data_IF_134588638881
#
_entry.id   IF_134588638881
#
_cell.length_a   1.000
_cell.length_b   1.000
_cell.length_c   1.000
_cell.angle_alpha   90.00
_cell.angle_beta   90.00
_cell.angle_gamma   90.00
#
_symmetry.space_group_name_H-M   'P 1'
#
loop_
_entity.id
_entity.type
_entity.pdbx_description
1 polymer ?
#
# COMPACT_ATOMS: atom_id res chain seq x y z
N UNK A 1 -34.12 -41.87 -52.85
CA UNK A 1 -32.65 -42.77 -51.92
C UNK A 1 -32.54 -42.06 -50.62
N UNK A 2 -32.46 -42.79 -49.64
CA UNK A 2 -33.27 -42.33 -48.24
C UNK A 2 -31.64 -42.21 -47.73
N UNK A 3 -31.29 -41.05 -47.73
CA UNK A 3 -29.53 -40.94 -46.78
C UNK A 3 -29.73 -40.57 -45.33
N UNK A 4 -29.80 -41.67 -44.32
CA UNK A 4 -30.43 -41.73 -42.88
C UNK A 4 -29.53 -40.09 -42.27
N UNK A 5 -30.46 -40.46 -41.21
CA UNK A 5 -30.00 -39.35 -40.12
C UNK A 5 -28.66 -39.80 -39.25
N UNK A 6 -27.84 -40.63 -39.98
CA UNK A 6 -26.78 -40.95 -39.06
C UNK A 6 -25.60 -40.26 -39.74
N UNK A 7 -25.21 -39.03 -40.86
CA UNK A 7 -24.48 -38.66 -41.23
C UNK A 7 -24.21 -37.18 -40.13
N UNK A 8 -25.45 -37.09 -40.36
CA UNK A 8 -25.54 -35.42 -39.80
C UNK A 8 -25.06 -35.20 -38.20
N UNK A 9 -25.49 -36.74 -37.38
CA UNK A 9 -24.99 -36.45 -35.85
C UNK A 9 -23.89 -37.06 -35.85
N UNK A 10 -22.77 -37.28 -37.15
CA UNK A 10 -20.85 -37.72 -36.91
C UNK A 10 -20.65 -37.03 -37.16
N UNK A 11 -21.11 -35.71 -38.31
CA UNK A 11 -20.21 -34.30 -38.33
C UNK A 11 -20.66 -33.54 -36.99
N UNK A 12 -21.85 -33.19 -36.18
CA UNK A 12 -21.55 -32.82 -34.86
C UNK A 12 -21.11 -32.94 -34.31
N UNK A 13 -21.12 -34.25 -33.72
CA UNK A 13 -19.78 -35.18 -32.88
C UNK A 13 -18.46 -34.80 -33.29
N UNK A 14 -18.03 -34.67 -34.61
CA UNK A 14 -16.50 -34.34 -34.86
C UNK A 14 -16.30 -32.98 -34.42
N UNK A 15 -17.74 -32.09 -34.48
CA UNK A 15 -17.28 -30.16 -34.56
C UNK A 15 -17.26 -30.39 -32.88
N UNK A 16 -18.39 -31.21 -32.02
CA UNK A 16 -17.91 -30.90 -30.45
C UNK A 16 -16.67 -31.86 -30.32
N UNK A 17 -16.02 -32.65 -30.43
CA UNK A 17 -15.15 -32.87 -30.36
C UNK A 17 -14.21 -32.16 -30.57
N UNK A 18 -13.82 -31.29 -31.49
CA UNK A 18 -13.01 -30.40 -31.99
C UNK A 18 -13.64 -28.77 -31.28
N UNK A 19 -14.32 -28.88 -30.81
CA UNK A 19 -14.15 -27.74 -29.72
C UNK A 19 -14.18 -27.96 -28.01
N UNK A 20 -14.06 -29.07 -27.75
CA UNK A 20 -13.77 -29.46 -26.38
C UNK A 20 -12.60 -29.38 -26.48
N UNK A 21 -11.72 -30.20 -27.20
CA UNK A 21 -10.38 -30.29 -27.55
C UNK A 21 -9.76 -28.60 -28.25
N UNK A 22 -10.42 -27.56 -28.07
CA UNK A 22 -9.96 -26.09 -28.30
C UNK A 22 -10.34 -25.93 -26.64
N UNK A 23 -11.12 -26.20 -25.99
CA UNK A 23 -11.29 -25.89 -24.74
C UNK A 23 -10.49 -26.47 -23.70
N UNK A 24 -9.76 -27.47 -23.84
CA UNK A 24 -8.48 -28.26 -23.04
C UNK A 24 -7.51 -27.58 -23.22
N UNK A 25 -6.68 -26.66 -24.13
CA UNK A 25 -5.50 -26.39 -24.28
C UNK A 25 -5.27 -25.32 -23.14
N UNK A 26 -5.02 -25.79 -21.66
CA UNK A 26 -4.22 -24.69 -20.71
C UNK A 26 -3.36 -23.88 -21.41
N UNK A 27 -3.90 -22.36 -21.85
CA UNK A 27 -2.98 -21.08 -22.16
C UNK A 27 -1.28 -21.31 -21.37
N UNK A 28 -0.47 -22.29 -21.38
CA UNK A 28 0.49 -22.34 -20.73
C UNK A 28 1.30 -21.18 -21.39
N UNK A 29 1.01 -19.98 -20.93
CA UNK A 29 1.70 -18.99 -20.82
C UNK A 29 3.31 -19.43 -20.18
N UNK A 30 4.09 -18.91 -20.45
CA UNK A 30 5.56 -19.34 -20.80
C UNK A 30 5.82 -19.07 -19.51
N UNK A 31 6.54 -19.59 -18.81
CA UNK A 31 6.86 -18.22 -17.54
C UNK A 31 7.71 -17.55 -17.32
N UNK A 32 8.66 -17.44 -18.65
CA UNK A 32 9.29 -16.20 -19.05
C UNK A 32 7.94 -15.06 -19.35
N UNK A 33 7.04 -15.47 -20.32
CA UNK A 33 6.31 -14.64 -20.79
C UNK A 33 5.39 -14.06 -19.23
N UNK A 34 4.51 -14.97 -18.94
CA UNK A 34 3.77 -14.84 -17.62
C UNK A 34 4.79 -13.36 -16.48
N UNK A 35 6.30 -13.96 -16.56
CA UNK A 35 7.00 -12.71 -15.34
C UNK A 35 7.27 -11.54 -16.31
N UNK A 36 7.44 -11.62 -17.61
CA UNK A 36 7.45 -9.96 -18.71
C UNK A 36 6.25 -9.56 -18.73
N UNK A 37 4.82 -9.81 -18.02
CA UNK A 37 3.70 -9.53 -17.93
C UNK A 37 3.23 -9.29 -16.68
N UNK A 38 4.18 -10.13 -16.17
CA UNK A 38 4.00 -9.68 -14.21
C UNK A 38 4.60 -7.98 -14.10
N UNK A 39 5.93 -8.30 -14.38
CA UNK A 39 7.10 -7.48 -14.72
C UNK A 39 6.49 -5.57 -15.07
N UNK A 40 5.84 -5.70 -16.57
CA UNK A 40 4.93 -4.53 -16.72
C UNK A 40 3.74 -4.26 -15.87
N UNK A 41 3.35 -4.90 -15.55
CA UNK A 41 2.05 -5.00 -14.82
C UNK A 41 2.65 -4.49 -13.27
N UNK A 42 3.65 -4.95 -12.45
CA UNK A 42 4.13 -4.17 -11.43
C UNK A 42 4.63 -2.92 -11.64
N UNK A 43 5.49 -2.75 -12.98
CA UNK A 43 5.89 -1.40 -13.37
C UNK A 43 4.31 -0.14 -13.39
N UNK A 44 3.48 -0.66 -13.94
CA UNK A 44 2.43 0.39 -14.24
C UNK A 44 1.75 -0.08 -12.69
N UNK A 45 1.92 -0.85 -11.92
CA UNK A 45 0.56 -0.56 -10.80
C UNK A 45 2.12 0.33 -9.96
N UNK A 46 3.23 0.04 -9.98
CA UNK A 46 4.25 1.24 -9.18
C UNK A 46 3.94 2.71 -9.86
N UNK A 47 4.20 2.60 -10.98
CA UNK A 47 4.10 4.06 -11.48
C UNK A 47 2.41 4.68 -11.53
N UNK A 48 1.81 3.85 -11.28
CA UNK A 48 -0.11 4.49 -11.85
C UNK A 48 -0.50 5.92 -11.15
N UNK A 49 0.17 5.70 -9.96
CA UNK A 49 -0.46 6.62 -8.87
C UNK A 49 0.39 8.00 -9.06
N UNK A 50 1.66 8.13 -9.28
CA UNK A 50 2.46 8.82 -9.10
C UNK A 50 2.27 10.28 -9.54
N UNK A 51 1.52 10.01 -11.04
CA UNK A 51 0.90 11.32 -11.62
C UNK A 51 -0.08 12.10 -10.97
N UNK A 52 -0.91 11.51 -9.99
CA UNK A 52 -2.24 11.83 -9.31
C UNK A 52 -1.63 12.87 -8.03
N UNK A 53 -0.24 12.76 -8.21
CA UNK A 53 0.38 13.49 -6.63
C UNK A 53 1.03 14.85 -7.23
N UNK A 54 1.18 15.04 -8.59
CA UNK A 54 1.44 16.03 -9.37
C UNK A 54 0.02 17.21 -9.05
N UNK A 55 -1.15 16.89 -9.15
CA UNK A 55 -2.04 17.92 -8.92
C UNK A 55 -2.52 18.38 -7.53
N UNK A 56 -2.39 17.39 -5.98
CA UNK A 56 -3.07 17.57 -5.03
C UNK A 56 -1.34 17.95 -4.08
N UNK A 57 -1.96 19.55 -3.26
CA UNK A 57 -1.41 20.21 -2.80
C UNK A 57 -0.57 19.85 -1.41
N UNK A 58 -1.27 18.34 -0.97
CA UNK A 58 -0.81 17.05 0.56
C UNK A 58 -1.09 16.09 -1.19
N UNK A 59 0.72 15.43 -0.96
CA UNK A 59 0.85 14.07 -1.07
C UNK A 59 -0.11 13.08 -0.80
N UNK A 60 -1.29 12.96 -1.67
CA UNK A 60 -2.29 12.22 -1.03
C UNK A 60 -2.05 10.94 -0.83
N UNK A 61 -2.19 10.27 0.27
CA UNK A 61 -1.54 9.07 0.70
C UNK A 61 -2.02 7.69 0.35
N UNK A 62 -2.13 8.29 -1.13
CA UNK A 62 -2.57 6.86 -1.70
C UNK A 62 -1.62 5.65 -1.80
N UNK A 63 -1.94 4.90 -0.83
CA UNK A 63 -1.31 3.52 -0.26
C UNK A 63 -0.06 3.18 0.47
N UNK A 64 0.74 4.64 0.97
CA UNK A 64 2.19 4.57 1.45
C UNK A 64 2.31 6.09 2.14
N UNK A 65 3.03 6.30 3.14
CA UNK A 65 3.58 7.50 3.68
C UNK A 65 4.68 7.23 2.80
N UNK A 66 4.75 8.83 1.60
CA UNK A 66 6.21 9.04 1.16
C UNK A 66 7.66 8.64 1.67
N UNK A 67 8.61 8.44 1.48
CA UNK A 67 9.99 7.89 2.51
C UNK A 67 10.74 9.35 2.52
N UNK A 68 10.69 9.54 1.34
CA UNK A 68 11.68 10.85 0.61
C UNK A 68 10.54 11.80 0.39
N UNK A 69 10.32 12.69 0.78
CA UNK A 69 9.74 14.08 0.43
C UNK A 69 10.14 14.52 -0.95
N UNK A 70 9.72 14.61 -2.37
CA UNK A 70 9.93 15.21 -3.38
C UNK A 70 9.98 16.81 -3.70
N UNK A 71 8.84 17.16 -2.86
CA UNK A 71 9.12 18.82 -2.83
C UNK A 71 9.61 19.78 -1.68
N UNK A 72 10.12 18.95 -1.36
CA UNK A 72 10.99 19.61 0.05
C UNK A 72 11.97 20.84 -0.73
N UNK A 73 12.22 20.57 -1.62
CA UNK A 73 13.87 21.98 -1.88
C UNK A 73 12.66 22.57 -2.23
N UNK A 74 11.32 22.27 -3.38
CA UNK A 74 10.48 23.54 -4.01
C UNK A 74 9.80 24.29 -3.22
N UNK A 75 9.41 23.49 -2.02
CA UNK A 75 8.79 24.29 -0.86
C UNK A 75 9.74 25.06 0.04
N UNK A 76 10.94 24.89 0.39
CA UNK A 76 12.16 26.41 1.04
C UNK A 76 12.02 27.23 -0.12
N UNK A 77 12.03 27.39 -1.74
CA UNK A 77 12.56 27.96 -2.62
C UNK A 77 11.01 29.18 -2.40
N UNK A 78 9.74 28.89 -1.99
CA UNK A 78 8.84 29.95 -1.69
C UNK A 78 8.97 31.05 -0.12
N UNK A 79 8.48 32.14 -0.53
CA UNK A 79 8.45 32.95 0.39
C UNK A 79 7.23 32.28 1.51
N UNK A 80 7.50 32.27 2.62
CA UNK A 80 7.02 32.03 3.82
C UNK A 80 5.48 32.42 3.78
N UNK A 81 5.20 34.11 3.30
CA UNK A 81 3.75 34.06 2.89
C UNK A 81 2.60 33.41 1.96
N UNK A 82 3.66 32.61 1.02
CA UNK A 82 2.55 31.71 0.01
C UNK A 82 2.20 30.49 1.15
N UNK A 83 3.28 29.88 2.11
CA UNK A 83 3.46 29.10 2.52
C UNK A 83 2.16 28.82 3.72
N UNK A 84 1.79 30.19 4.14
CA UNK A 84 0.56 30.16 5.61
C UNK A 84 -0.85 30.41 4.79
N UNK A 85 -0.64 31.16 3.31
CA UNK A 85 -1.90 31.25 3.01
C UNK A 85 -2.90 29.96 2.54
N UNK A 86 -4.03 29.80 3.25
CA UNK A 86 -5.22 28.87 3.18
C UNK A 86 -5.37 28.04 1.52
N UNK A 87 -5.55 29.02 0.81
CA UNK A 87 -5.59 29.21 -0.85
C UNK A 87 -4.82 29.82 -1.00
N UNK A 88 -4.12 29.40 -2.19
CA UNK A 88 -3.42 30.16 -3.13
C UNK A 88 -2.72 28.83 -4.57
N UNK A 89 -3.03 29.72 -5.84
CA UNK A 89 -2.88 28.33 -6.82
C UNK A 89 -0.97 28.80 -6.94
N UNK A 90 -0.28 29.36 -6.71
CA UNK A 90 1.16 29.41 -6.44
C UNK A 90 1.82 28.93 -5.10
N UNK A 91 0.84 28.34 -4.08
CA UNK A 91 0.98 27.36 -3.35
C UNK A 91 0.72 25.82 -3.63
N UNK A 92 -0.10 25.85 -5.46
CA UNK A 92 -0.11 24.28 -5.14
C UNK A 92 0.97 23.51 -5.62
N UNK A 93 0.94 21.95 -6.00
CA UNK A 93 2.33 21.94 -6.05
C UNK A 93 2.42 21.83 -7.46
N UNK A 94 2.15 22.04 -8.41
CA UNK A 94 2.26 22.68 -10.05
C UNK A 94 2.68 24.02 -9.74
N UNK A 95 2.54 25.12 -8.93
CA UNK A 95 2.64 26.46 -8.86
C UNK A 95 4.23 26.31 -8.19
N UNK A 96 4.26 25.25 -7.20
CA UNK A 96 5.45 25.38 -6.52
C UNK A 96 7.02 24.79 -7.55
N UNK A 97 6.55 23.42 -7.90
CA UNK A 97 7.73 23.09 -9.19
C UNK A 97 7.63 24.16 -10.01
N UNK A 98 6.44 25.22 -10.49
CA UNK A 98 6.97 26.00 -11.50
C UNK A 98 7.75 27.16 -11.11
N UNK A 99 7.42 27.59 -10.01
CA UNK A 99 8.22 28.56 -9.03
C UNK A 99 9.85 28.13 -8.92
N UNK A 100 9.83 26.75 -8.86
CA UNK A 100 11.38 26.48 -8.65
C UNK A 100 11.93 26.25 -9.86
N UNK A 101 11.25 25.66 -10.86
CA UNK A 101 11.90 25.88 -12.54
C UNK A 101 11.95 27.13 -12.99
N UNK A 102 11.67 28.04 -12.57
CA UNK A 102 11.61 29.66 -12.63
C UNK A 102 12.79 30.09 -12.20
N UNK A 103 13.19 29.43 -11.03
CA UNK A 103 14.84 29.87 -10.00
C UNK A 103 15.58 29.36 -10.36
N UNK A 104 15.29 28.17 -10.39
CA UNK A 104 16.75 26.95 -10.87
C UNK A 104 16.71 26.44 -12.50
N UNK A 105 16.01 26.76 -13.45
CA UNK A 105 16.09 26.21 -14.29
C UNK A 105 15.47 24.70 -14.73
N UNK A 106 14.63 24.37 -15.53
CA UNK A 106 15.03 22.78 -15.95
C UNK A 106 15.39 21.92 -15.42
N UNK A 107 16.55 22.09 -14.96
CA UNK A 107 17.65 21.28 -14.76
C UNK A 107 17.65 21.09 -13.20
N UNK A 108 16.18 21.57 -12.65
CA UNK A 108 15.63 21.17 -11.12
C UNK A 108 15.15 19.91 -11.17
N UNK A 109 13.79 19.97 -12.25
CA UNK A 109 13.47 18.73 -12.22
C UNK A 109 13.94 17.09 -12.23
N UNK A 110 14.79 16.55 -13.09
CA UNK A 110 15.88 15.76 -12.99
C UNK A 110 16.63 15.84 -11.40
N UNK A 111 16.96 16.85 -11.41
CA UNK A 111 18.02 16.94 -10.05
C UNK A 111 17.43 16.88 -8.31
N UNK A 112 16.43 17.06 -8.57
CA UNK A 112 15.57 17.09 -7.06
C UNK A 112 14.43 16.93 -6.78
N UNK A 113 13.64 16.67 -8.35
CA UNK A 113 12.30 16.02 -7.85
C UNK A 113 12.17 14.56 -8.41
N UNK A 114 12.47 14.25 -9.60
CA UNK A 114 12.54 12.93 -10.23
C UNK A 114 13.10 12.23 -9.38
N UNK A 115 14.37 12.36 -9.03
CA UNK A 115 15.58 11.21 -8.15
C UNK A 115 14.86 10.61 -6.89
N UNK A 116 14.09 11.68 -6.02
CA UNK A 116 13.45 11.28 -4.25
C UNK A 116 11.82 10.34 -5.31
N UNK A 117 11.25 11.03 -6.32
CA UNK A 117 10.01 10.26 -6.70
C UNK A 117 10.77 8.93 -7.31
N UNK A 118 11.67 8.39 -7.86
CA UNK A 118 12.42 7.24 -8.56
C UNK A 118 12.45 6.47 -7.22
N UNK A 119 13.38 7.20 -6.34
CA UNK A 119 13.40 6.30 -5.34
C UNK A 119 11.67 5.84 -4.20
N UNK A 120 11.29 6.56 -4.07
CA UNK A 120 9.77 6.49 -3.61
C UNK A 120 9.05 5.25 -4.62
N UNK A 121 9.63 5.49 -5.66
CA UNK A 121 9.05 4.59 -6.62
C UNK A 121 9.42 2.95 -6.20
N UNK A 122 10.54 3.30 -6.46
CA UNK A 122 11.15 1.84 -6.40
C UNK A 122 10.80 0.74 -5.11
N UNK A 123 10.60 1.39 -4.35
CA UNK A 123 9.76 0.73 -2.79
C UNK A 123 8.80 0.13 -3.15
N UNK A 124 7.66 0.97 -3.67
CA UNK A 124 6.71 0.32 -4.18
C UNK A 124 6.57 -0.29 -5.32
N UNK A 125 7.20 -0.27 -6.15
CA UNK A 125 7.40 -1.56 -7.30
C UNK A 125 8.47 -2.85 -6.65
N UNK A 126 9.04 -2.78 -5.64
CA UNK A 126 9.43 -3.70 -4.76
C UNK A 126 8.07 -4.75 -3.69
N UNK A 127 7.73 -3.69 -3.40
CA UNK A 127 6.43 -4.42 -2.60
C UNK A 127 5.62 -5.07 -3.56
N UNK A 128 4.58 -4.27 -4.79
CA UNK A 128 4.04 -4.87 -5.70
C UNK A 128 4.59 -6.20 -6.64
N UNK A 129 5.59 -5.83 -6.92
CA UNK A 129 6.24 -7.26 -7.37
C UNK A 129 6.16 -8.25 -6.34
N UNK A 130 6.57 -8.20 -5.22
CA UNK A 130 6.72 -9.33 -4.57
C UNK A 130 5.45 -9.62 -4.24
N UNK A 131 4.29 -9.09 -3.99
CA UNK A 131 3.19 -8.91 -3.11
C UNK A 131 2.55 -10.13 -4.89
N UNK A 132 2.34 -9.74 -5.95
CA UNK A 132 1.79 -10.49 -6.90
C UNK A 132 2.48 -11.70 -7.59
N UNK A 133 3.76 -11.84 -7.10
CA UNK A 133 4.81 -13.06 -7.42
C UNK A 133 4.48 -14.41 -6.21
N UNK A 134 4.27 -13.29 -5.03
CA UNK A 134 4.11 -14.34 -3.93
C UNK A 134 2.30 -15.22 -3.81
N UNK A 135 1.69 -14.14 -4.15
CA UNK A 135 -0.03 -14.30 -4.11
C UNK A 135 -0.76 -15.73 -4.95
N UNK A 136 0.12 -15.56 -5.54
CA UNK A 136 -0.61 -16.98 -6.04
C UNK A 136 -0.03 -18.91 -6.19
N UNK A 137 1.47 -18.33 -5.40
CA UNK A 137 1.67 -19.33 -4.92
C UNK A 137 1.43 -19.82 -3.35
N UNK A 138 1.36 -18.72 -2.82
CA UNK A 138 0.31 -18.54 -1.56
C UNK A 138 -1.19 -19.28 -1.58
N UNK A 139 -2.00 -19.11 -2.20
CA UNK A 139 -2.91 -20.00 -2.91
C UNK A 139 -3.00 -21.10 -3.24
N UNK A 140 -2.12 -21.34 -4.13
CA UNK A 140 -1.81 -22.55 -4.49
C UNK A 140 -0.97 -23.94 -3.59
N UNK A 141 -0.73 -23.25 -2.70
CA UNK A 141 -0.06 -24.08 -1.45
C UNK A 141 -1.24 -24.28 -0.26
N UNK A 142 -2.13 -23.32 -0.36
CA UNK A 142 -3.33 -23.38 0.71
C UNK A 142 -4.63 -24.29 -0.06
N UNK A 143 -4.60 -24.20 -1.61
CA UNK A 143 -5.76 -25.32 -1.81
C UNK A 143 -4.80 -26.40 -1.81
N UNK A 144 -3.45 -26.88 -1.88
CA UNK A 144 -3.23 -27.92 -1.95
C UNK A 144 -3.20 -28.84 -0.72
N UNK A 145 -3.60 -27.83 0.60
CA UNK A 145 -3.71 -28.41 1.76
C UNK A 145 -5.34 -28.68 2.03
N UNK A 146 -6.35 -28.31 1.42
CA UNK A 146 -7.63 -28.18 0.92
C UNK A 146 -7.77 -29.38 -0.02
N UNK A 147 -8.07 -30.62 0.41
CA UNK A 147 -8.87 -31.62 -0.24
C UNK A 147 -10.23 -31.16 -0.64
N UNK A 148 -10.79 -31.64 -1.69
CA UNK A 148 -11.71 -32.15 -2.82
C UNK A 148 -13.02 -32.06 -1.86
N UNK A 149 -13.98 -31.10 -1.05
CA UNK A 149 -15.35 -31.26 -1.69
C UNK A 149 -15.50 -30.10 -0.65
N UNK A 150 -16.43 -29.62 -1.71
CA UNK A 150 -17.89 -28.58 -1.23
C UNK A 150 -17.06 -26.88 -1.49
N UNK A 151 -17.78 -26.45 -2.69
CA UNK A 151 -17.80 -25.01 -2.76
C UNK A 151 -17.72 -24.14 -2.09
N UNK A 152 -17.50 -23.37 -1.90
CA UNK A 152 -16.99 -22.14 -1.44
C UNK A 152 -15.86 -21.53 -0.41
N UNK A 153 -15.81 -20.13 -0.38
CA UNK A 153 -14.93 -19.31 0.16
C UNK A 153 -12.76 -19.70 0.17
N UNK A 154 -12.21 -18.88 -0.66
CA UNK A 154 -10.90 -18.26 -0.89
C UNK A 154 -10.13 -18.27 0.84
N UNK A 155 -9.09 -19.34 0.86
CA UNK A 155 -8.77 -19.35 2.58
C UNK A 155 -7.80 -17.75 2.46
N UNK A 156 -8.60 -17.89 3.96
CA UNK A 156 -8.09 -15.55 3.91
C UNK A 156 -6.74 -15.91 4.73
N UNK A 157 -6.37 -16.65 4.78
CA UNK A 157 -4.57 -16.31 5.28
C UNK A 157 -3.36 -16.18 4.20
N UNK A 158 -3.65 -16.37 2.94
CA UNK A 158 -2.68 -16.18 1.64
C UNK A 158 -2.43 -14.83 1.59
N UNK A 159 -3.64 -13.72 1.28
CA UNK A 159 -2.93 -12.30 1.16
C UNK A 159 -2.39 -12.07 2.55
N UNK A 160 -2.03 -12.72 4.21
CA UNK A 160 -1.47 -12.14 4.64
C UNK A 160 -0.11 -12.18 4.30
N UNK A 161 0.08 -13.57 4.18
CA UNK A 161 1.63 -14.13 3.63
C UNK A 161 2.35 -13.64 2.58
N UNK A 162 1.57 -13.48 1.64
CA UNK A 162 1.61 -13.14 0.38
C UNK A 162 2.04 -11.35 0.68
N UNK A 163 1.55 -10.20 1.53
CA UNK A 163 1.65 -9.17 1.90
C UNK A 163 2.50 -9.24 3.00
N UNK A 164 3.06 -10.24 3.83
CA UNK A 164 4.24 -10.28 4.48
C UNK A 164 5.46 -10.22 3.99
N UNK A 165 5.56 -11.02 3.14
CA UNK A 165 6.52 -11.32 2.36
C UNK A 165 6.46 -10.13 1.28
N UNK A 166 5.88 -9.30 0.93
CA UNK A 166 5.91 -8.26 0.21
C UNK A 166 6.40 -6.90 1.68
N UNK A 167 5.80 -6.71 2.23
CA UNK A 167 6.33 -5.69 3.41
C UNK A 167 8.06 -5.98 4.27
N UNK A 168 8.35 -7.54 4.01
CA UNK A 168 10.02 -7.94 3.93
C UNK A 168 11.05 -7.56 3.03
N UNK A 169 10.41 -7.62 1.79
CA UNK A 169 10.94 -7.08 0.50
C UNK A 169 11.43 -5.52 0.33
N UNK A 170 10.00 -4.74 0.33
CA UNK A 170 10.06 -3.07 0.66
C UNK A 170 11.17 -3.14 1.94
N UNK A 171 11.14 -3.39 2.84
CA UNK A 171 11.26 -3.31 4.12
C UNK A 171 13.13 -2.91 3.77
N UNK A 172 13.59 -3.99 2.98
CA UNK A 172 15.06 -3.90 2.82
C UNK A 172 15.77 -2.46 1.33
N UNK A 173 14.68 -2.11 0.54
CA UNK A 173 15.13 -0.75 0.06
C UNK A 173 14.85 -0.10 0.77
N UNK A 174 13.69 0.58 1.68
CA UNK A 174 13.12 1.66 2.23
C UNK A 174 13.91 1.98 3.14
N UNK A 175 14.78 0.95 4.30
CA UNK A 175 15.27 1.11 5.45
C UNK A 175 16.34 2.19 4.81
N UNK A 176 17.39 2.44 3.63
CA UNK A 176 18.66 3.47 3.45
C UNK A 176 17.70 4.42 3.35
N UNK A 177 16.52 4.62 2.39
CA UNK A 177 15.84 5.44 2.43
C UNK A 177 15.24 6.72 3.53
N UNK A 178 14.99 5.88 4.43
CA UNK A 178 14.47 5.91 5.78
C UNK A 178 15.16 7.06 6.78
N UNK A 179 16.88 6.27 6.32
CA UNK A 179 17.89 6.59 7.20
C UNK A 179 18.44 8.25 6.61
N UNK A 180 18.15 8.37 5.10
CA UNK A 180 18.49 9.36 4.69
C UNK A 180 17.70 10.12 4.52
N UNK A 181 16.48 10.07 4.87
CA UNK A 181 14.62 11.47 5.09
C UNK A 181 15.44 11.75 6.43
N UNK A 182 16.01 11.09 7.65
CA UNK A 182 16.15 11.53 8.75
C UNK A 182 17.48 12.63 8.93
N UNK A 183 18.23 12.67 8.29
CA UNK A 183 19.24 13.41 7.58
C UNK A 183 19.23 14.39 6.73
N UNK A 184 17.96 14.55 6.09
CA UNK A 184 17.57 15.19 5.33
C UNK A 184 17.39 16.68 5.40
N UNK A 185 18.51 17.92 5.35
CA UNK A 185 18.61 19.47 5.77
C UNK A 185 17.91 20.04 4.32
N UNK A 186 16.85 20.40 4.24
CA UNK A 186 16.68 21.49 3.15
C UNK A 186 17.68 22.20 2.58
N UNK A 187 17.89 22.84 3.63
CA UNK A 187 19.44 24.03 3.98
C UNK A 187 20.76 23.72 3.00
N UNK A 188 20.73 22.44 3.18
CA UNK A 188 22.41 21.51 2.28
C UNK A 188 21.64 21.39 1.00
N UNK A 189 20.86 21.91 0.45
CA UNK A 189 20.01 21.75 -0.81
C UNK A 189 20.09 23.09 -1.35
N UNK A 190 19.44 23.73 -0.63
CA UNK A 190 19.26 25.41 -1.25
C UNK A 190 20.64 25.96 -1.20
N UNK A 191 21.73 25.98 0.38
CA UNK A 191 22.94 26.53 -0.05
C UNK A 191 24.10 26.05 -0.99
N UNK A 192 23.02 25.47 -1.92
CA UNK A 192 24.25 24.58 -3.07
C UNK A 192 25.27 23.28 -2.67
N UNK A 193 25.36 22.62 -1.33
CA UNK A 193 26.10 21.60 -0.89
C UNK A 193 26.53 20.74 -1.33
N UNK A 194 24.93 20.15 -1.66
CA UNK A 194 24.48 19.25 -2.67
C UNK A 194 23.97 19.88 -3.85
N UNK A 195 24.49 18.68 -5.14
CA UNK A 195 24.07 19.72 -6.21
C UNK A 195 23.04 19.00 -7.40
N UNK A 196 22.26 17.71 -6.43
CA UNK A 196 21.47 16.61 -6.69
C UNK A 196 20.63 15.46 -5.32
N UNK A 197 19.62 15.07 -5.19
CA UNK A 197 19.47 14.24 -4.22
C UNK A 197 20.24 13.22 -4.10
N UNK A 198 20.64 12.41 -5.18
CA UNK A 198 21.82 11.58 -5.42
C UNK A 198 23.08 11.41 -4.88
N UNK A 199 23.34 12.80 -5.00
CA UNK A 199 24.49 13.82 -4.69
C UNK A 199 24.32 13.81 -2.87
N UNK A 200 23.53 13.91 -2.72
CA UNK A 200 23.34 14.11 -1.09
C UNK A 200 22.93 12.28 -0.62
N UNK A 201 22.30 11.67 -1.57
CA UNK A 201 22.74 10.43 -0.52
C UNK A 201 24.38 9.37 -0.73
N UNK A 202 25.02 10.01 -1.86
CA UNK A 202 25.89 9.61 -2.18
C UNK A 202 27.27 9.92 -1.03
N UNK A 203 27.03 11.35 -1.12
CA UNK A 203 27.84 11.55 0.43
C UNK A 203 27.96 11.30 1.90
N UNK A 204 26.28 10.65 2.20
CA UNK A 204 26.10 10.36 3.32
C UNK A 204 26.24 8.79 2.75
N UNK A 205 26.21 8.12 2.02
CA UNK A 205 26.79 6.59 1.98
C UNK A 205 28.37 7.16 2.22
N UNK A 206 29.48 7.77 1.92
CA UNK A 206 30.63 7.96 1.85
C UNK A 206 30.80 8.06 3.64
N UNK A 207 30.30 8.65 4.02
CA UNK A 207 30.02 9.25 5.66
C UNK A 207 30.17 8.16 6.47
N UNK A 208 28.96 7.13 6.20
CA UNK A 208 28.19 6.08 7.12
C UNK A 208 28.59 4.63 7.01
N UNK A 209 29.10 4.46 5.71
CA UNK A 209 28.73 3.46 5.18
C UNK A 209 28.07 2.58 4.94
N UNK A 210 27.68 1.28 4.07
CA UNK A 210 26.58 0.59 3.92
C UNK A 210 25.70 0.48 5.24
N UNK A 211 26.44 -0.36 6.42
CA UNK A 211 26.17 -0.55 7.31
C UNK A 211 25.13 0.39 8.54
N UNK A 212 25.93 1.55 7.84
CA UNK A 212 24.88 2.88 9.25
C UNK A 212 24.12 2.81 8.42
N UNK A 213 23.66 2.94 7.08
CA UNK A 213 22.44 3.00 6.51
C UNK A 213 20.97 2.44 7.03
N UNK A 214 21.66 0.70 7.56
CA UNK A 214 20.83 0.03 7.90
C UNK A 214 20.48 -0.19 8.98
N UNK A 215 20.75 1.35 9.85
CA UNK A 215 20.87 1.10 11.34
C UNK A 215 19.24 1.24 11.37
N UNK A 216 18.74 0.21 11.71
CA UNK A 216 17.25 0.46 12.30
C UNK A 216 16.14 -0.34 11.43
N UNK A 217 16.75 -1.37 10.19
CA UNK A 217 16.13 -1.86 9.84
C UNK A 217 15.51 -3.33 10.56
N UNK A 218 15.60 -3.48 11.66
CA UNK A 218 15.05 -4.39 12.47
C UNK A 218 13.07 -3.64 12.80
N UNK A 219 13.52 -2.66 13.19
CA UNK A 219 12.28 -1.62 13.51
C UNK A 219 11.10 -1.31 11.49
N UNK A 220 12.18 -1.27 10.54
CA UNK A 220 11.20 -0.90 10.14
C UNK A 220 10.73 -2.44 9.38
N UNK A 221 11.27 -3.54 9.40
CA UNK A 221 10.79 -4.68 9.04
C UNK A 221 9.57 -5.27 9.82
N UNK A 222 9.93 -5.25 11.22
CA UNK A 222 8.23 -5.51 12.04
C UNK A 222 7.44 -4.36 11.74
N UNK A 223 7.56 -3.14 11.69
CA UNK A 223 6.46 -2.24 11.19
C UNK A 223 6.03 -2.39 9.33
N UNK A 224 6.98 -2.82 8.44
CA UNK A 224 6.42 -3.03 7.48
C UNK A 224 5.20 -4.46 6.84
N UNK A 225 6.21 -5.58 7.80
CA UNK A 225 5.81 -7.06 7.15
C UNK A 225 4.42 -6.73 8.25
N UNK A 226 4.44 -6.23 9.69
CA UNK A 226 2.73 -6.06 10.05
C UNK A 226 2.03 -5.67 9.81
N UNK A 227 2.08 -4.18 9.13
CA UNK A 227 1.05 -3.28 8.37
C UNK A 227 1.07 -3.98 6.62
N UNK A 228 1.76 -4.38 5.99
CA UNK A 228 2.01 -4.70 4.50
C UNK A 228 0.40 -6.43 4.80
N UNK A 229 1.28 -6.89 5.74
CA UNK A 229 0.07 -8.35 6.13
C UNK A 229 -1.75 -8.06 6.66
N UNK A 230 -1.75 -6.94 7.64
CA UNK A 230 -2.65 -6.31 7.74
C UNK A 230 -3.71 -5.70 6.88
N UNK A 231 -3.07 -5.09 5.69
CA UNK A 231 -3.44 -4.49 4.65
C UNK A 231 -3.81 -5.10 3.62
N UNK A 232 -3.03 -6.14 3.25
CA UNK A 232 -3.67 -6.81 1.99
C UNK A 232 -4.32 -7.97 2.71
N UNK A 233 -3.95 -8.20 3.74
CA UNK A 233 -4.92 -9.80 4.66
C UNK A 233 -6.70 -9.01 4.61
N UNK A 234 -6.49 -8.00 5.36
CA UNK A 234 -7.58 -7.57 5.61
C UNK A 234 -8.90 -6.54 4.38
N UNK A 235 -7.94 -6.31 3.53
CA UNK A 235 -8.62 -5.75 2.06
C UNK A 235 -9.32 -7.24 1.20
N UNK A 236 -8.50 -8.08 1.34
CA UNK A 236 -8.82 -9.52 0.47
C UNK A 236 -10.06 -10.12 1.29
N UNK A 237 -9.69 -10.40 2.51
CA UNK A 237 -11.02 -10.56 3.64
C UNK A 237 -12.32 -10.13 3.00
N UNK A 238 -11.93 -8.56 3.71
CA UNK A 238 -13.48 -7.49 3.61
C UNK A 238 -14.27 -7.40 2.03
N UNK A 239 -13.17 -7.49 1.41
CA UNK A 239 -13.74 -7.54 -0.16
C UNK A 239 -14.60 -8.65 -0.40
N UNK A 240 -14.22 -10.00 -0.03
CA UNK A 240 -14.60 -11.33 -0.17
C UNK A 240 -16.32 -11.20 0.31
N UNK A 241 -15.88 -10.97 2.10
CA UNK A 241 -17.02 -10.73 2.64
C UNK A 241 -18.11 -9.68 2.05
N UNK A 242 -18.02 -8.74 1.78
CA UNK A 242 -18.62 -7.67 1.34
C UNK A 242 -19.26 -7.83 -0.19
N UNK A 243 -18.60 -8.56 -1.06
CA UNK A 243 -19.04 -9.46 -1.91
C UNK A 243 -19.69 -10.35 -1.95
N UNK A 244 -19.94 -11.07 -1.23
CA UNK A 244 -20.55 -12.34 -0.83
C UNK A 244 -22.27 -11.85 0.07
N UNK A 245 -22.36 -10.93 0.60
CA UNK A 245 -22.67 -10.27 1.36
C UNK A 245 -23.79 -9.39 0.44
N UNK A 246 -23.39 -8.52 -0.34
CA UNK A 246 -23.96 -7.99 -1.54
C UNK A 246 -23.77 -9.38 -2.67
N UNK A 247 -24.03 -10.35 -3.16
CA UNK A 247 -24.06 -11.58 -4.08
C UNK A 247 -25.65 -11.75 -3.22
N UNK A 248 -25.56 -12.47 -2.03
CA UNK A 248 -27.10 -12.95 -1.09
C UNK A 248 -28.35 -11.89 -0.93
N UNK A 249 -27.93 -10.62 -0.94
CA UNK A 249 -29.01 -9.76 -1.19
C UNK A 249 -29.36 -9.33 -2.49
N UNK A 250 -28.36 -9.12 -3.43
CA UNK A 250 -29.05 -9.47 -4.74
C UNK A 250 -29.56 -10.60 -5.39
N UNK A 251 -29.58 -12.11 -4.47
CA UNK A 251 -29.91 -12.69 -4.72
C UNK A 251 -31.37 -13.24 -4.30
N UNK A 252 -31.39 -12.40 -2.86
CA UNK A 252 -32.98 -12.53 -2.02
C UNK A 252 -33.91 -11.57 -2.84
N UNK A 253 -33.10 -10.30 -3.64
CA UNK A 253 -34.39 -9.58 -4.32
C UNK A 253 -34.43 -10.06 -5.43
N UNK A 254 -33.94 -10.49 -6.36
CA UNK A 254 -34.53 -11.69 -7.67
C UNK A 254 -35.56 -12.38 -7.16
N UNK A 255 -35.12 -13.18 -5.89
CA UNK A 255 -35.76 -14.05 -5.34
C UNK A 255 -37.50 -13.66 -5.20
N UNK A 256 -37.38 -12.28 -4.59
CA UNK A 256 -38.65 -11.43 -3.92
C UNK A 256 -39.60 -10.89 -4.99
N UNK A 257 -39.05 -10.32 -5.96
CA UNK A 257 -39.52 -10.40 -7.35
C UNK A 257 -40.08 -11.27 -8.05
N UNK A 258 -39.68 -12.38 -7.87
CA UNK A 258 -39.97 -13.98 -8.89
C UNK A 258 -41.63 -14.31 -7.93
N UNK A 259 -41.55 -13.75 -6.63
CA UNK A 259 -43.13 -13.95 -6.05
C UNK A 259 -44.23 -12.71 -6.08
N UNK A 260 -43.70 -11.62 -6.26
CA UNK A 260 -45.34 -10.55 -7.04
C UNK A 260 -45.47 -11.15 -8.29
N UNK A 261 -47.09 -11.01 -8.21
CA UNK A 261 -47.93 -11.13 -9.30
C UNK A 261 -47.91 -10.58 -10.72
N UNK A 262 -47.25 -10.62 -11.64
CA UNK A 262 -47.39 -10.07 -12.61
C UNK A 262 -48.45 -9.58 -13.01
N UNK A 263 -48.51 -8.00 -13.87
CA UNK A 263 -49.62 -7.87 -14.57
C UNK A 263 -50.50 -8.15 -14.63
N UNK A 264 -49.96 -9.69 -15.45
CA UNK A 264 -50.80 -10.63 -16.37
C UNK A 264 -51.56 -11.45 -15.37
N UNK A 265 -51.20 -11.75 -14.24
CA UNK A 265 -51.93 -12.81 -12.96
C UNK A 265 -51.64 -13.91 -13.36
N UNK A 266 -50.65 -14.26 -14.41
CA UNK A 266 -49.60 -15.24 -14.61
C UNK A 266 -48.76 -15.59 -13.02
N UNK A 267 -48.76 -16.32 -12.31
CA UNK A 267 -48.03 -16.35 -10.84
C UNK A 267 -46.94 -17.64 -11.95
N UNK A 268 -45.09 -16.95 -11.71
CA UNK A 268 -44.25 -18.03 -12.44
C UNK A 268 -44.21 -19.34 -11.27
N UNK A 269 -44.53 -20.29 -12.07
CA UNK A 269 -44.37 -21.46 -11.46
C UNK A 269 -43.64 -21.65 -10.40
N UNK A 270 -43.48 -22.54 -9.02
CA UNK A 270 -42.60 -22.61 -8.04
C UNK A 270 -41.43 -23.22 -8.92
N UNK A 271 -41.84 -24.22 -9.59
CA UNK A 271 -40.61 -25.02 -10.61
C UNK A 271 -39.66 -23.70 -11.45
N UNK A 272 -40.28 -22.94 -11.95
CA UNK A 272 -39.42 -22.02 -12.81
C UNK A 272 -38.51 -21.11 -11.98
N UNK A 273 -39.44 -20.87 -10.58
CA UNK A 273 -38.27 -20.07 -9.25
C UNK A 273 -37.37 -21.13 -9.31
N UNK A 274 -37.35 -22.27 -8.86
CA UNK A 274 -36.73 -23.08 -8.19
C UNK A 274 -35.35 -23.58 -9.46
N UNK A 275 -36.02 -23.87 -10.34
CA UNK A 275 -35.02 -23.39 -11.98
C UNK A 275 -33.87 -22.03 -11.88
N UNK A 276 -34.98 -20.88 -11.95
CA UNK A 276 -33.78 -19.95 -11.82
C UNK A 276 -32.74 -19.69 -10.22
N UNK A 277 -33.20 -20.27 -9.23
CA UNK A 277 -32.56 -20.38 -8.02
C UNK A 277 -31.24 -21.44 -8.28
N UNK A 278 -31.43 -22.27 -8.68
CA UNK A 278 -30.61 -23.45 -9.15
C UNK A 278 -29.41 -23.12 -9.78
N UNK A 279 -30.08 -21.87 -11.17
CA UNK A 279 -29.33 -21.52 -12.23
C UNK A 279 -28.26 -20.54 -11.42
N UNK A 280 -28.98 -19.37 -10.84
CA UNK A 280 -28.34 -18.49 -9.87
C UNK A 280 -27.47 -19.07 -8.99
N UNK A 281 -27.41 -20.27 -8.51
CA UNK A 281 -26.47 -20.70 -7.33
C UNK A 281 -25.26 -21.60 -8.43
N UNK A 282 -25.49 -21.27 -9.53
CA UNK A 282 -24.23 -22.71 -10.50
C UNK A 282 -23.74 -21.25 -11.10
N UNK A 283 -24.19 -20.47 -11.68
CA UNK A 283 -23.99 -19.46 -12.31
C UNK A 283 -23.49 -18.09 -11.54
N UNK A 284 -23.18 -17.42 -10.48
CA UNK A 284 -23.27 -16.22 -9.88
C UNK A 284 -22.93 -14.91 -10.68
N UNK A 285 -21.75 -14.78 -11.62
CA UNK A 285 -21.18 -14.08 -12.42
C UNK A 285 -22.32 -13.30 -13.63
N UNK A 286 -23.32 -14.01 -13.50
CA UNK A 286 -24.74 -13.78 -14.73
C UNK A 286 -25.60 -12.36 -13.63
N UNK A 287 -25.59 -12.68 -12.53
CA UNK A 287 -26.10 -11.48 -11.61
C UNK A 287 -25.34 -10.11 -12.42
N UNK A 288 -24.43 -10.27 -12.61
CA UNK A 288 -23.67 -8.83 -13.24
C UNK A 288 -24.02 -8.35 -14.70
N UNK A 289 -24.67 -9.57 -15.60
CA UNK A 289 -24.98 -9.07 -16.92
C UNK A 289 -26.46 -8.33 -17.28
N UNK A 290 -26.37 -7.04 -17.09
CA UNK A 290 -27.53 -6.25 -17.31
C UNK A 290 -28.31 -6.89 -18.70
N UNK A 291 -27.84 -7.91 -19.74
CA UNK A 291 -28.82 -8.43 -20.96
C UNK A 291 -29.30 -9.36 -20.47
N UNK A 292 -28.81 -10.05 -19.36
CA UNK A 292 -29.18 -11.03 -18.57
C UNK A 292 -30.90 -10.87 -18.05
N UNK A 293 -30.40 -10.11 -16.86
CA UNK A 293 -31.40 -9.22 -16.22
C UNK A 293 -32.54 -8.77 -16.95
N UNK A 294 -32.04 -8.05 -18.00
CA UNK A 294 -33.35 -7.60 -18.24
C UNK A 294 -34.06 -8.16 -19.45
N UNK A 295 -33.91 -9.44 -19.89
CA UNK A 295 -33.94 -10.72 -20.85
C UNK A 295 -34.92 -11.27 -20.08
N UNK A 296 -34.79 -11.49 -18.48
CA UNK A 296 -35.90 -12.23 -17.19
C UNK A 296 -36.58 -11.29 -16.53
N UNK A 297 -36.83 -9.46 -17.45
CA UNK A 297 -37.69 -8.97 -16.97
C UNK A 297 -37.90 -8.69 -15.47
N UNK A 298 -36.70 -8.46 -14.64
CA UNK A 298 -36.48 -8.46 -13.34
C UNK A 298 -36.19 -6.79 -13.19
N UNK A 299 -37.31 -5.91 -12.22
CA UNK A 299 -37.03 -4.46 -12.36
C UNK A 299 -36.58 -4.75 -11.00
N UNK A 300 -35.63 -4.48 -10.79
CA UNK A 300 -34.66 -4.23 -10.11
C UNK A 300 -35.28 -3.13 -8.96
N UNK A 301 -35.79 -3.51 -7.92
CA UNK A 301 -35.78 -2.25 -7.13
C UNK A 301 -34.63 -1.06 -6.69
N UNK A 302 -35.26 0.30 -7.68
CA UNK A 302 -34.12 1.31 -7.69
C UNK A 302 -33.75 1.83 -6.13
N UNK A 303 -34.03 1.27 -4.72
CA UNK A 303 -33.85 2.20 -3.91
C UNK A 303 -33.19 1.36 -2.79
N UNK A 304 -32.66 0.25 -3.06
CA UNK A 304 -31.75 -0.23 -2.32
C UNK A 304 -30.65 -1.08 -2.46
N UNK A 305 -30.46 -1.06 -4.21
CA UNK A 305 -29.12 -1.64 -4.39
C UNK A 305 -28.44 -0.55 -5.55
N UNK A 306 -27.40 -0.40 -5.52
CA UNK A 306 -26.24 0.61 -5.99
C UNK A 306 -26.40 -0.49 -7.39
N UNK A 307 -26.84 0.54 -8.69
CA UNK A 307 -26.53 -0.05 -10.14
C UNK A 307 -25.97 -1.01 -10.20
N UNK A 308 -25.47 -2.02 -10.73
CA UNK A 308 -24.85 -3.46 -10.65
C UNK A 308 -23.50 -3.56 -11.18
N UNK A 309 -22.97 -2.16 -12.16
CA UNK A 309 -22.19 -1.74 -12.19
C UNK A 309 -21.07 -0.95 -11.40
N UNK A 310 -21.90 -0.53 -10.49
CA UNK A 310 -21.40 0.16 -9.38
C UNK A 310 -21.20 -0.89 -8.12
N UNK A 311 -21.94 -1.45 -7.74
CA UNK A 311 -21.96 -2.20 -6.59
C UNK A 311 -20.77 -3.17 -5.96
N UNK A 312 -19.48 -3.97 -6.92
CA UNK A 312 -18.57 -4.38 -6.94
C UNK A 312 -17.83 -2.99 -6.85
N UNK A 313 -17.51 -1.93 -7.55
CA UNK A 313 -16.50 -1.07 -7.08
C UNK A 313 -16.79 -0.44 -5.55
N UNK A 314 -18.21 -0.34 -5.17
CA UNK A 314 -18.37 0.23 -3.91
C UNK A 314 -17.68 -0.77 -2.56
N UNK A 315 -18.00 -2.17 -3.01
CA UNK A 315 -17.49 -3.32 -1.70
C UNK A 315 -15.88 -2.77 -2.23
N UNK A 316 -15.16 -2.81 -3.14
CA UNK A 316 -13.88 -2.80 -3.10
C UNK A 316 -13.20 -1.12 -2.72
N UNK A 317 -13.91 -0.15 -2.30
CA UNK A 317 -13.77 0.81 -2.01
C UNK A 317 -13.73 0.97 -0.37
N UNK A 318 -14.98 0.49 -0.01
CA UNK A 318 -15.19 -0.15 1.67
C UNK A 318 -14.20 -0.77 2.04
N UNK A 319 -13.59 -1.93 1.60
CA UNK A 319 -12.67 -3.10 2.09
C UNK A 319 -11.51 -2.07 2.08
N UNK A 320 -11.10 -1.44 0.81
CA UNK A 320 -9.72 -0.25 1.03
C UNK A 320 -9.95 0.73 1.75
N UNK A 321 -11.05 1.04 2.30
CA UNK A 321 -10.98 2.42 3.69
C UNK A 321 -10.88 1.74 4.72
N UNK A 322 -11.52 0.60 5.16
CA UNK A 322 -10.87 -0.50 6.34
C UNK A 322 -9.65 -0.87 6.44
N UNK A 323 -8.90 -1.34 5.33
CA UNK A 323 -7.93 -1.96 5.15
C UNK A 323 -7.24 -0.55 5.48
N UNK A 324 -6.82 0.40 5.22
CA UNK A 324 -6.20 1.39 5.50
C UNK A 324 -6.26 2.08 6.89
N UNK A 325 -7.34 1.83 7.20
CA UNK A 325 -7.95 2.10 8.73
C UNK A 325 -6.98 1.17 9.55
N UNK A 326 -6.97 -0.28 9.38
CA UNK A 326 -6.22 -1.14 10.21
C UNK A 326 -4.58 -0.93 9.43
N UNK A 327 -3.97 -0.75 8.80
CA UNK A 327 -2.76 -0.60 8.28
C UNK A 327 -2.31 0.62 9.32
N UNK A 328 -3.31 1.96 9.06
CA UNK A 328 -2.79 2.48 10.33
C UNK A 328 -2.58 2.16 11.43
N UNK A 329 -3.48 1.80 12.45
CA UNK A 329 -3.63 1.17 13.54
C UNK A 329 -2.29 0.45 13.79
N UNK A 330 -1.72 -0.02 13.27
CA UNK A 330 -0.30 -0.91 13.29
C UNK A 330 0.48 0.06 12.65
N UNK A 331 0.79 0.98 11.72
CA UNK A 331 1.59 1.25 11.23
C UNK A 331 2.36 2.98 11.80
N UNK A 332 1.21 3.74 12.24
CA UNK A 332 1.08 4.76 13.28
C UNK A 332 2.47 4.77 14.24
N UNK A 333 1.84 3.87 15.47
CA UNK A 333 2.57 3.57 16.52
C UNK A 333 4.07 3.27 16.52
N UNK A 334 4.41 2.36 15.67
CA UNK A 334 5.36 2.49 14.96
C UNK A 334 6.02 3.31 13.92
N UNK A 335 5.77 3.44 13.25
CA UNK A 335 6.62 4.87 12.56
C UNK A 335 6.73 6.22 13.70
N UNK A 336 5.73 6.38 14.69
CA UNK A 336 6.32 7.62 15.57
C UNK A 336 7.53 7.19 16.32
N UNK A 337 7.46 5.83 17.15
CA UNK A 337 8.65 5.20 17.69
C UNK A 337 10.03 4.74 16.80
N UNK A 338 9.96 4.58 15.77
CA UNK A 338 11.10 4.59 14.76
C UNK A 338 11.31 6.29 14.60
N UNK A 339 10.61 7.22 14.33
CA UNK A 339 11.14 8.13 13.92
C UNK A 339 12.46 9.04 14.80
N UNK A 340 11.61 8.23 16.16
CA UNK A 340 12.52 8.59 17.89
C UNK A 340 13.97 8.17 17.67
N UNK A 341 13.73 6.82 17.16
CA UNK A 341 14.98 5.96 17.29
C UNK A 341 15.87 6.54 16.34
N UNK A 342 15.49 6.61 14.98
CA UNK A 342 16.54 7.78 14.19
C UNK A 342 16.91 8.74 15.07
N UNK A 343 15.99 9.68 15.59
CA UNK A 343 16.73 10.54 15.83
C UNK A 343 18.23 10.88 16.58
N UNK A 344 17.58 9.41 17.64
CA UNK A 344 18.52 9.32 18.78
C UNK A 344 20.01 8.16 18.21
N UNK A 345 19.69 7.47 17.00
CA UNK A 345 21.17 6.88 16.58
C UNK A 345 21.59 8.36 15.31
N UNK A 346 21.02 9.07 14.38
CA UNK A 346 21.76 10.33 14.44
C UNK A 346 22.21 11.37 15.51
N UNK A 347 21.76 11.41 16.52
CA UNK A 347 22.54 12.63 17.53
C UNK A 347 24.17 11.92 18.18
N UNK A 348 23.58 10.16 17.97
CA UNK A 348 24.96 9.48 18.43
C UNK A 348 26.16 9.08 17.82
N UNK A 349 26.11 9.22 16.35
CA UNK A 349 26.94 9.13 15.00
C UNK A 349 27.37 10.67 15.21
N UNK A 350 26.41 11.80 15.05
CA UNK A 350 27.56 12.67 15.37
C UNK A 350 28.11 13.32 15.84
N UNK A 351 27.81 13.07 17.24
CA UNK A 351 28.98 13.04 18.41
C UNK A 351 30.00 12.04 18.32
N UNK A 352 29.76 10.91 17.99
CA UNK A 352 31.14 10.07 17.25
C UNK A 352 31.98 10.70 16.13
N UNK A 353 31.08 11.17 15.08
CA UNK A 353 32.17 11.78 14.11
C UNK A 353 32.83 13.54 14.51
N UNK A 354 32.24 13.63 15.39
CA UNK A 354 33.16 15.30 16.18
C UNK A 354 34.01 14.65 16.92
N UNK A 355 33.88 13.68 18.08
CA UNK A 355 34.93 13.25 18.33
C UNK A 355 35.93 12.39 17.95
N UNK A 356 36.02 11.60 16.81
CA UNK A 356 36.83 11.41 15.76
C UNK A 356 37.64 12.83 15.04
N UNK A 357 36.80 13.10 14.49
CA UNK A 357 37.84 14.58 13.98
C UNK A 357 38.31 15.21 15.12
N UNK A 358 38.01 15.39 16.15
CA UNK A 358 38.87 16.10 17.31
C UNK A 358 39.75 15.43 17.57
N UNK A 359 40.27 13.77 18.07
CA UNK A 359 41.29 13.04 18.12
C UNK A 359 42.27 13.06 16.95
N UNK A 360 41.76 13.30 15.13
CA UNK A 360 42.75 13.47 14.55
C UNK A 360 43.10 14.47 14.42
N UNK A 361 42.67 15.82 14.60
CA UNK A 361 43.17 17.09 15.01
C UNK A 361 44.18 17.35 16.13
N UNK A 362 43.90 16.65 17.24
CA UNK A 362 44.58 16.59 18.30
C UNK A 362 46.06 15.37 18.20
N UNK A 363 45.28 14.37 17.68
CA UNK A 363 47.15 13.85 17.26
C UNK A 363 47.96 14.62 16.46
N UNK A 364 47.69 15.66 15.55
CA UNK A 364 48.53 16.74 15.03
C UNK A 364 49.37 17.69 16.09
N UNK A 365 48.83 17.62 17.85
CA UNK A 365 49.27 18.26 18.43
C UNK A 365 49.98 17.59 19.69
N UNK A 366 51.64 17.54 19.60
CA UNK A 366 51.99 16.74 20.83
C UNK A 366 51.35 16.62 22.03
N UNK A 367 50.90 17.58 22.62
CA UNK A 367 50.21 17.89 24.07
C UNK A 367 48.80 18.27 24.04
N UNK A 368 48.14 16.56 24.44
CA UNK A 368 46.66 16.82 24.91
C UNK A 368 46.73 16.04 26.15
N UNK A 369 46.37 16.01 27.58
CA UNK A 369 46.02 15.30 28.54
C UNK A 369 44.78 14.07 28.09
N UNK A 370 44.70 12.93 28.48
CA UNK A 370 43.81 12.35 27.84
C UNK A 370 42.34 12.03 27.89
N UNK A 371 42.33 12.45 26.67
CA UNK A 371 40.66 12.80 25.95
C UNK A 371 39.85 10.44 26.35
N UNK A 372 39.08 10.66 26.62
CA UNK A 372 38.35 9.44 26.19
C UNK A 372 38.05 8.47 24.67
N UNK A 373 38.79 7.61 24.54
CA UNK A 373 39.03 6.28 23.45
C UNK A 373 37.81 6.65 22.57
N UNK A 374 37.30 7.48 21.42
CA UNK A 374 36.58 7.23 20.57
C UNK A 374 35.95 5.78 20.20
N UNK A 375 34.81 5.08 20.97
CA UNK A 375 34.67 4.25 21.41
C UNK A 375 34.17 4.04 23.24
N UNK A 376 34.47 4.46 23.96
CA UNK A 376 33.67 4.90 25.16
C UNK A 376 32.86 5.61 25.95
N UNK A 377 32.48 7.12 25.03
CA UNK A 377 31.58 7.72 25.23
C UNK A 377 30.09 7.29 25.03
N UNK A 378 29.97 6.50 24.06
CA UNK A 378 28.60 6.44 23.83
C UNK A 378 28.58 5.02 23.17
N UNK A 379 29.56 3.69 23.57
CA UNK A 379 29.29 2.42 23.72
C UNK A 379 28.59 1.65 24.88
N UNK A 380 27.18 2.02 24.42
CA UNK A 380 25.95 1.05 25.63
C UNK A 380 24.53 1.14 25.90
N UNK A 381 24.41 2.23 25.33
CA UNK A 381 22.90 2.75 25.04
C UNK A 381 22.31 2.26 24.00
N UNK A 382 21.73 1.18 23.85
CA UNK A 382 20.97 0.63 22.97
C UNK A 382 19.75 1.76 22.08
N UNK A 383 19.87 2.12 21.18
CA UNK A 383 19.01 3.60 20.89
C UNK A 383 17.56 3.16 21.03
N UNK A 384 17.28 1.68 20.95
CA UNK A 384 15.78 1.81 21.30
C UNK A 384 15.52 1.62 22.74
N UNK A 385 16.41 1.26 23.55
CA UNK A 385 16.21 1.83 25.18
C UNK A 385 16.00 3.06 25.31
N UNK A 386 17.19 3.94 24.62
CA UNK A 386 17.01 5.32 24.76
C UNK A 386 15.96 6.03 24.55
N UNK A 387 15.24 5.45 23.16
CA UNK A 387 14.12 6.18 22.37
C UNK A 387 12.61 5.94 23.48
N UNK A 388 13.13 4.52 23.54
CA UNK A 388 11.78 4.30 24.65
C UNK A 388 12.04 5.14 25.61
N UNK A 389 12.99 5.05 26.64
CA UNK A 389 13.24 5.93 27.84
C UNK A 389 12.84 7.44 27.57
N UNK A 390 13.24 7.92 26.63
CA UNK A 390 12.40 9.20 26.21
C UNK A 390 11.31 9.36 25.81
N UNK A 391 10.73 8.57 25.05
CA UNK A 391 9.24 8.37 24.55
C UNK A 391 8.55 8.84 26.57
N UNK A 392 9.00 7.30 27.19
CA UNK A 392 8.07 7.37 28.42
C UNK A 392 8.47 9.03 29.53
N UNK A 393 9.58 9.10 29.63
CA UNK A 393 9.89 10.80 30.08
C UNK A 393 9.18 12.04 29.45
N UNK A 394 8.98 12.16 28.09
CA UNK A 394 8.07 13.42 27.65
C UNK A 394 6.43 12.64 27.62
N UNK A 395 5.70 11.35 27.95
CA UNK A 395 4.56 10.92 28.04
C UNK A 395 4.16 11.62 29.76
N UNK A 396 5.43 11.16 30.63
CA UNK A 396 4.90 11.67 31.86
C UNK A 396 5.24 13.09 31.90
N UNK A 397 6.01 13.51 31.80
CA UNK A 397 5.94 15.08 31.91
C UNK A 397 4.83 16.07 31.17
N UNK A 398 3.96 15.51 30.34
CA UNK A 398 2.77 15.89 29.80
C UNK A 398 1.56 15.72 30.49
N UNK A 399 1.77 14.58 31.67
CA UNK A 399 0.38 14.31 32.14
C UNK A 399 0.47 14.91 33.71
N UNK A 400 -0.67 15.72 33.76
CA UNK A 400 -0.99 16.45 35.24
C UNK A 400 -0.66 16.30 36.20
N UNK A 401 -0.59 14.95 36.38
CA UNK A 401 -0.41 14.51 37.72
C UNK A 401 0.55 13.41 37.87
N UNK A 402 1.80 13.80 39.53
CA UNK A 402 2.77 12.86 38.71
C UNK A 402 2.32 11.08 38.95
N UNK A 403 2.75 10.43 38.01
CA UNK A 403 2.73 9.10 37.84
C UNK A 403 4.12 8.49 38.40
N UNK A 404 3.79 7.54 39.38
CA UNK A 404 4.88 6.65 39.89
C UNK A 404 4.74 5.08 39.34
N UNK A 405 3.64 4.47 38.76
CA UNK A 405 3.37 3.46 38.65
C UNK A 405 4.32 2.72 37.25
N UNK A 406 4.86 2.00 37.55
CA UNK A 406 5.50 1.78 35.71
C UNK A 406 4.83 1.29 34.63
N UNK A 407 3.52 0.53 35.07
CA UNK A 407 2.55 -0.03 34.55
C UNK A 407 2.01 1.52 33.86
N UNK A 408 1.63 2.33 34.87
CA UNK A 408 0.29 3.45 34.46
C UNK A 408 1.64 4.50 33.03
N UNK A 409 2.52 4.67 33.39
CA UNK A 409 3.57 5.10 32.44
C UNK A 409 3.95 4.59 31.38
N UNK A 410 3.73 3.03 30.95
CA UNK A 410 3.66 2.57 29.75
C UNK A 410 2.65 2.52 29.07
N UNK A 411 1.12 2.84 30.16
CA UNK A 411 -0.23 2.68 29.10
C UNK A 411 0.21 4.22 28.80
N UNK A 412 0.79 5.48 29.38
CA UNK A 412 0.29 6.83 28.94
C UNK A 412 1.41 6.99 27.77
N UNK A 413 2.76 6.32 27.54
CA UNK A 413 3.26 6.08 26.54
C UNK A 413 2.90 5.65 25.31
N UNK A 414 2.04 3.94 25.48
CA UNK A 414 1.43 3.96 24.35
C UNK A 414 0.51 4.35 24.02
N UNK A 415 -0.39 5.34 24.72
CA UNK A 415 -1.68 6.16 24.41
C UNK A 415 -0.61 7.64 23.82
N UNK A 416 0.43 7.94 24.42
CA UNK A 416 1.08 9.04 23.37
C UNK A 416 1.07 8.64 21.94
N UNK A 417 2.00 7.30 22.01
CA UNK A 417 2.13 7.31 20.37
C UNK A 417 0.84 7.10 19.59
N UNK A 418 -0.24 6.43 20.03
CA UNK A 418 -1.69 6.92 18.97
C UNK A 418 -1.92 8.56 19.22
N UNK A 419 -1.87 8.90 19.74
CA UNK A 419 -1.85 10.56 19.80
C UNK A 419 -2.13 11.39 18.62
N UNK A 420 -3.56 11.68 18.10
CA UNK A 420 -3.80 11.95 16.79
C UNK A 420 -3.70 11.09 15.52
N UNK A 421 -3.69 9.90 16.03
CA UNK A 421 -3.84 9.09 14.89
C UNK A 421 -5.04 8.60 13.71
N UNK A 422 -6.33 8.85 14.76
CA UNK A 422 -7.82 8.90 14.14
C UNK A 422 -7.15 10.00 12.85
N UNK A 423 -7.18 11.33 13.04
CA UNK A 423 -7.15 12.36 12.13
C UNK A 423 -6.49 11.99 10.81
N UNK A 424 -5.49 11.38 11.24
CA UNK A 424 -4.16 10.99 10.52
C UNK A 424 -5.22 9.69 9.64
N UNK A 425 -5.45 9.05 9.94
CA UNK A 425 -6.06 7.82 9.42
C UNK A 425 -7.30 8.25 8.47
N UNK A 426 -8.32 8.60 8.73
CA UNK A 426 -9.47 9.80 7.94
C UNK A 426 -8.96 10.41 6.98
N UNK A 427 -7.74 10.90 7.10
CA UNK A 427 -7.64 11.52 6.30
C UNK A 427 -6.88 10.64 4.78
N UNK A 428 -6.47 9.96 5.07
CA UNK A 428 -6.05 8.65 4.12
C UNK A 428 -6.83 7.67 3.68
N UNK A 429 -8.27 7.63 4.03
CA UNK A 429 -9.25 6.73 3.33
C UNK A 429 -9.36 7.02 1.73
N UNK A 430 -9.79 8.56 1.63
CA UNK A 430 -10.29 8.54 0.18
C UNK A 430 -9.20 8.11 -0.61
N UNK A 431 -7.54 8.66 -0.08
CA UNK A 431 -6.59 7.83 -0.99
C UNK A 431 -6.50 6.37 -1.37
N UNK A 432 -6.63 6.20 -0.31
CA UNK A 432 -6.34 4.83 -0.38
C UNK A 432 -7.95 3.83 -0.35
N UNK A 433 -9.25 3.86 -0.51
CA UNK A 433 -9.99 3.55 -1.43
C UNK A 433 -9.34 3.66 -2.61
N UNK A 434 -9.38 4.40 -3.60
CA UNK A 434 -9.59 5.16 -4.58
C UNK A 434 -8.11 4.09 -5.81
N UNK A 435 -6.80 4.68 -5.15
CA UNK A 435 -6.24 3.30 -6.27
C UNK A 435 -6.21 1.53 -5.56
N UNK A 436 -6.98 1.57 -4.41
CA UNK A 436 -7.92 -0.11 -4.63
C UNK A 436 -8.26 0.15 -5.94
N UNK A 437 -9.38 1.04 -6.05
CA UNK A 437 -10.35 0.90 -7.09
C UNK A 437 -9.25 0.67 -8.55
N UNK A 438 -8.86 1.67 -8.58
CA UNK A 438 -7.84 1.62 -9.96
C UNK A 438 -7.08 0.24 -10.12
N UNK A 439 -6.63 -0.23 -8.99
CA UNK A 439 -5.95 -1.48 -9.04
C UNK A 439 -6.77 -2.35 -9.60
N UNK A 440 -8.19 -2.89 -8.75
CA UNK A 440 -9.08 -3.97 -9.34
C UNK A 440 -9.11 -3.89 -11.08
N UNK A 441 -9.96 -2.58 -11.18
CA UNK A 441 -9.79 -2.25 -12.64
C UNK A 441 -9.08 -2.74 -13.48
N UNK A 442 -7.48 -1.95 -13.68
CA UNK A 442 -6.53 -2.75 -13.94
C UNK A 442 -6.41 -4.40 -14.03
N UNK A 443 -6.72 -4.83 -12.95
CA UNK A 443 -6.45 -6.65 -12.43
C UNK A 443 -7.37 -6.75 -13.51
N UNK A 444 -8.72 -6.37 -13.39
CA UNK A 444 -9.61 -6.65 -14.85
C UNK A 444 -9.34 -6.57 -15.90
N UNK A 445 -8.53 -5.51 -16.53
CA UNK A 445 -8.11 -5.25 -17.68
C UNK A 445 -7.11 -6.29 -18.28
N UNK A 446 -6.31 -6.77 -17.48
CA UNK A 446 -5.39 -7.52 -17.81
C UNK A 446 -5.29 -8.90 -17.43
#
# INVERSE_FOLDING_TARGET
MNIGPSLQANEFKKDAENLDNLEHQPSQLTRKQASAVGATASAVRGLMLQPLYLWYRTPLKLFRPLRVDYLATARALLPQEVLTRRVSLRGSTVGMIANAVKQRGWSFLPRYVLQPMLANWTVGFALFTTYTAMLPSAYARASSQYSINSHEHLPWYPPFIAGAAAGFAQSIVATPLDSLRVRFEVKDMVSGRYHSWWGFADGQIADLGLKGLYRGLKLTLVKDVAGYAGFFGLFEWIKNETIDIYRDLVQVACTAELFEPNSDGSRLTRARVAELRQLLNREPDRMENQSWIARNNFVVLPVLLLPPVLGKPACVLFAGGFAALAYQAIDYPFERFRTLVYSEVASSEVVQFTVAQHFTRSNSSKNAPGLPIPGQATAGINPYRAAWKSLMDTAVREHPHPVRSKVLQVILATRYLYRGWLGVSLRSIPAASVGLLVYELLKSSL
#
